data_IF_257852001724
#
_entry.id   IF_257852001724
#
_cell.length_a   1.000
_cell.length_b   1.000
_cell.length_c   1.000
_cell.angle_alpha   90.00
_cell.angle_beta   90.00
_cell.angle_gamma   90.00
#
_symmetry.space_group_name_H-M   'P 1'
#
loop_
_entity.id
_entity.type
_entity.pdbx_description
1 polymer ?
#
# COMPACT_ATOMS: atom_id res chain seq x y z
N UNK A 1 3.00 -17.54 4.15
CA UNK A 1 3.24 -16.76 3.07
C UNK A 1 4.51 -16.18 2.97
N UNK A 2 5.52 -16.27 2.27
CA UNK A 2 6.52 -15.28 1.99
C UNK A 2 6.85 -14.00 1.45
N UNK A 3 7.44 -13.22 1.88
CA UNK A 3 7.51 -12.15 1.37
C UNK A 3 8.37 -12.18 -0.06
N UNK A 4 8.36 -11.05 -1.21
CA UNK A 4 9.50 -11.06 -2.29
C UNK A 4 10.82 -10.78 -1.61
N UNK A 5 11.46 -9.95 -0.74
CA UNK A 5 12.73 -9.90 -0.36
C UNK A 5 13.11 -11.51 0.29
N UNK A 6 12.49 -12.22 0.62
CA UNK A 6 13.04 -13.96 1.10
C UNK A 6 13.39 -14.51 -0.02
N UNK A 7 12.61 -14.48 -1.16
CA UNK A 7 12.64 -15.36 -2.26
C UNK A 7 14.71 -15.30 -3.06
N UNK A 8 14.73 -16.47 -3.31
CA UNK A 8 16.11 -16.64 -3.87
C UNK A 8 16.06 -15.44 -5.17
N UNK A 9 17.54 -14.67 -5.71
CA UNK A 9 17.67 -13.96 -6.44
C UNK A 9 17.23 -14.19 -8.01
N UNK A 10 17.66 -15.16 -8.67
CA UNK A 10 16.83 -15.74 -9.70
C UNK A 10 15.22 -15.58 -9.50
N UNK A 11 14.87 -15.88 -8.42
CA UNK A 11 13.39 -16.22 -8.40
C UNK A 11 12.51 -14.50 -8.70
N UNK A 12 13.28 -13.59 -7.67
CA UNK A 12 13.02 -12.40 -7.56
C UNK A 12 13.31 -11.77 -9.28
N UNK A 13 14.67 -12.06 -9.62
CA UNK A 13 15.26 -11.68 -11.39
C UNK A 13 13.47 -12.17 -12.00
N UNK A 14 13.06 -13.32 -11.92
CA UNK A 14 11.82 -13.97 -12.75
C UNK A 14 10.76 -13.04 -12.70
N UNK A 15 10.45 -12.52 -11.67
CA UNK A 15 9.35 -11.88 -11.29
C UNK A 15 9.03 -10.80 -11.82
N UNK A 16 10.45 -9.93 -11.45
CA UNK A 16 10.53 -8.65 -12.15
C UNK A 16 10.08 -8.65 -13.30
N UNK A 17 11.24 -9.62 -14.44
CA UNK A 17 10.73 -9.68 -15.85
C UNK A 17 9.06 -9.95 -16.41
N UNK A 18 8.49 -10.70 -15.49
CA UNK A 18 7.11 -10.83 -15.60
C UNK A 18 6.26 -9.80 -14.99
N UNK A 19 6.57 -9.01 -14.16
CA UNK A 19 5.73 -7.82 -13.56
C UNK A 19 6.93 -6.72 -13.12
N UNK A 20 6.91 -5.86 -13.75
CA UNK A 20 7.88 -4.81 -13.22
C UNK A 20 7.75 -3.84 -11.82
N UNK A 21 6.20 -4.47 -11.36
CA UNK A 21 5.58 -3.58 -9.78
C UNK A 21 6.48 -4.74 -8.81
N UNK A 22 6.95 -5.50 -9.05
CA UNK A 22 7.94 -6.37 -8.13
C UNK A 22 9.20 -5.85 -7.79
N UNK A 23 9.28 -4.58 -8.77
CA UNK A 23 10.83 -4.01 -9.16
C UNK A 23 10.47 -2.14 -8.16
N UNK A 24 9.78 -2.17 -7.77
CA UNK A 24 9.21 -0.95 -7.35
C UNK A 24 8.99 -1.16 -5.79
N UNK A 25 10.24 -0.66 -4.81
CA UNK A 25 9.89 -0.87 -3.67
C UNK A 25 9.16 0.27 -2.69
N UNK A 26 7.85 0.42 -2.26
CA UNK A 26 6.88 0.75 -1.77
C UNK A 26 6.95 1.20 -0.30
N UNK A 27 7.37 0.33 0.44
CA UNK A 27 8.01 0.10 1.80
C UNK A 27 8.98 -0.36 2.25
N UNK A 28 10.52 0.59 2.45
CA UNK A 28 12.17 0.14 2.57
C UNK A 28 12.19 -0.45 4.10
N UNK A 29 11.75 -0.03 4.91
CA UNK A 29 11.94 -0.79 6.21
C UNK A 29 11.85 -2.40 6.02
N UNK A 30 10.52 -2.70 5.57
CA UNK A 30 10.02 -4.00 5.49
C UNK A 30 10.53 -4.78 3.93
N UNK A 31 10.75 -4.01 2.96
CA UNK A 31 11.37 -4.38 1.53
C UNK A 31 10.11 -4.95 1.26
N UNK A 32 9.20 -4.08 1.16
CA UNK A 32 7.84 -4.71 0.27
C UNK A 32 7.37 -3.46 -0.97
N UNK A 33 7.23 -4.56 -2.52
CA UNK A 33 7.30 -4.24 -3.44
C UNK A 33 5.88 -3.21 -4.19
N UNK A 34 5.56 -2.58 -4.70
CA UNK A 34 3.94 -2.64 -5.15
C UNK A 34 3.25 -3.40 -5.72
N UNK A 35 3.87 -4.45 -5.84
CA UNK A 35 2.99 -5.73 -6.55
C UNK A 35 2.18 -6.01 -5.18
N UNK A 36 3.35 -6.59 -4.00
CA UNK A 36 2.67 -6.80 -2.79
C UNK A 36 1.83 -6.25 -2.29
N UNK A 37 1.78 -4.77 -2.29
CA UNK A 37 0.84 -3.71 -1.61
C UNK A 37 -0.61 -4.06 -2.57
N UNK A 38 -0.27 -4.12 -4.44
CA UNK A 38 -1.64 -4.85 -5.05
C UNK A 38 -2.59 -5.86 -4.40
N UNK A 39 -1.90 -7.05 -4.20
CA UNK A 39 -2.28 -8.02 -4.25
C UNK A 39 -2.72 -8.24 -2.54
N UNK A 40 -2.35 -7.15 -1.62
CA UNK A 40 -3.24 -7.02 -0.41
C UNK A 40 -4.30 -6.43 -0.28
N UNK A 41 -4.41 -5.34 -1.78
CA UNK A 41 -6.05 -4.58 -1.88
C UNK A 41 -6.49 -5.53 -2.62
N UNK A 42 -6.08 -6.27 -3.42
CA UNK A 42 -6.96 -6.67 -4.87
C UNK A 42 -7.49 -8.30 -4.07
N UNK A 43 -6.94 -8.75 -2.71
CA UNK A 43 -6.93 -10.14 -2.31
C UNK A 43 -8.86 -10.44 -1.81
N UNK A 44 -9.11 -11.28 -2.19
CA UNK A 44 -10.90 -11.53 -1.98
C UNK A 44 -11.84 -11.43 -1.05
N UNK A 45 -11.24 -10.48 -0.08
CA UNK A 45 -12.08 -10.31 1.06
C UNK A 45 -11.62 -8.28 0.77
N UNK A 46 -11.30 -8.23 -0.34
CA UNK A 46 -11.20 -6.49 -0.62
C UNK A 46 -10.45 -5.79 0.84
N UNK A 47 -9.40 -5.57 0.85
CA UNK A 47 -8.72 -5.03 1.42
C UNK A 47 -9.60 -3.71 1.56
N UNK A 48 -9.68 -2.77 2.06
CA UNK A 48 -10.56 -1.53 2.04
C UNK A 48 -9.71 -0.49 3.06
N UNK A 49 -9.13 -1.18 4.07
CA UNK A 49 -8.23 -0.31 5.29
C UNK A 49 -6.80 0.16 5.26
N UNK A 50 -6.06 1.02 5.64
CA UNK A 50 -4.92 0.95 5.90
C UNK A 50 -4.05 -0.20 6.65
N UNK A 51 -5.21 -0.43 7.83
CA UNK A 51 -4.49 -1.44 8.56
C UNK A 51 -4.70 -3.04 8.14
N UNK A 52 -5.57 -3.30 6.79
CA UNK A 52 -5.93 -4.27 6.69
C UNK A 52 -4.87 -4.90 5.66
N UNK A 53 -4.13 -3.68 4.51
CA UNK A 53 -3.11 -3.92 3.58
C UNK A 53 -1.93 -3.89 4.73
N UNK A 54 -1.55 -3.32 6.12
CA UNK A 54 -0.48 -3.66 6.96
C UNK A 54 -0.28 -4.81 7.03
N UNK A 55 -1.32 -5.43 7.61
CA UNK A 55 -1.41 -6.79 8.31
C UNK A 55 -1.38 -7.90 7.25
N UNK A 56 -1.59 -7.90 5.83
CA UNK A 56 -1.24 -8.68 4.84
C UNK A 56 0.24 -8.51 4.23
N UNK A 57 0.46 -7.42 4.24
CA UNK A 57 2.09 -6.88 2.99
C UNK A 57 2.97 -6.53 4.13
N UNK A 58 2.65 -6.22 5.05
CA UNK A 58 3.49 -5.94 6.31
C UNK A 58 3.70 -4.33 6.41
N UNK A 59 3.86 -3.72 5.36
CA UNK A 59 3.76 -2.11 5.05
C UNK A 59 3.79 -1.54 6.40
N UNK A 60 4.33 -0.33 6.56
CA UNK A 60 4.50 0.55 7.93
C UNK A 60 4.52 -0.20 9.12
N UNK A 61 5.68 -1.77 9.59
CA UNK A 61 5.77 -2.21 10.68
C UNK A 61 7.04 -2.15 11.12
N UNK A 62 8.02 -1.58 10.11
CA UNK A 62 9.24 -1.24 10.45
C UNK A 62 9.68 0.10 11.14
N UNK A 63 10.92 0.15 10.95
CA UNK A 63 11.23 1.40 12.08
C UNK A 63 10.50 2.77 11.77
N UNK A 64 10.16 3.18 10.71
CA UNK A 64 9.21 4.24 10.28
C UNK A 64 7.76 4.23 10.61
N UNK A 65 7.20 3.14 11.24
CA UNK A 65 6.12 3.16 11.36
C UNK A 65 5.02 3.54 10.29
N UNK A 66 5.19 3.63 9.35
CA UNK A 66 4.57 3.99 7.77
C UNK A 66 4.28 5.65 7.79
N UNK A 67 5.35 5.81 8.07
CA UNK A 67 5.68 7.41 7.69
C UNK A 67 5.96 7.79 6.70
N UNK A 68 6.55 6.67 5.89
CA UNK A 68 7.07 7.20 4.24
C UNK A 68 6.11 6.67 3.19
N UNK A 69 5.68 5.30 3.65
CA UNK A 69 5.26 4.52 2.66
C UNK A 69 3.53 4.49 3.02
N UNK A 70 2.81 4.93 3.91
CA UNK A 70 1.63 5.36 3.58
C UNK A 70 0.80 6.54 2.70
N UNK A 71 1.94 7.76 2.80
CA UNK A 71 1.35 8.69 1.76
C UNK A 71 1.80 8.24 0.29
N UNK A 72 2.19 7.09 0.17
CA UNK A 72 2.61 6.42 -1.36
C UNK A 72 1.69 5.60 -1.60
N UNK A 73 0.79 4.66 -0.68
CA UNK A 73 -0.31 3.91 -0.90
C UNK A 73 -1.45 4.86 -0.94
N UNK A 74 -1.67 5.70 -0.43
CA UNK A 74 -2.70 6.74 -0.25
C UNK A 74 -2.66 6.93 -1.41
N UNK A 75 -1.91 7.67 -2.55
CA UNK A 75 -1.63 8.28 -3.51
C UNK A 75 -1.90 6.88 -4.83
N UNK A 76 -1.48 6.18 -4.57
CA UNK A 76 -1.33 4.82 -5.32
C UNK A 76 -3.34 4.53 -5.33
N UNK A 77 -3.94 4.40 -4.18
CA UNK A 77 -5.25 4.32 -4.29
C UNK A 77 -6.05 5.12 -4.85
N UNK A 78 -5.98 6.72 -4.88
CA UNK A 78 -6.12 7.71 -5.51
C UNK A 78 -5.83 7.31 -6.69
N UNK A 79 -5.28 7.24 -7.67
CA UNK A 79 -4.58 7.48 -8.85
C UNK A 79 -5.32 6.60 -9.19
N UNK A 80 -5.12 4.90 -8.69
CA UNK A 80 -5.96 3.85 -9.38
C UNK A 80 -6.85 3.08 -9.39
N UNK A 81 -7.49 3.18 -8.09
CA UNK A 81 -8.53 3.11 -7.71
C UNK A 81 -9.58 4.56 -7.22
N UNK A 82 -9.14 5.16 -7.90
CA UNK A 82 -10.19 6.31 -7.54
C UNK A 82 -11.15 6.74 -6.24
N UNK A 83 -9.94 6.41 -5.22
CA UNK A 83 -10.29 6.79 -3.25
C UNK A 83 -10.65 8.15 -3.39
N UNK A 84 -11.44 8.82 -3.12
CA UNK A 84 -11.77 9.62 -2.07
C UNK A 84 -11.38 10.26 -1.06
N UNK A 85 -11.08 11.33 -0.25
CA UNK A 85 -10.42 11.29 1.03
C UNK A 85 -11.88 10.36 1.65
N UNK A 86 -12.62 10.89 1.99
CA UNK A 86 -13.50 9.70 2.70
C UNK A 86 -13.42 8.42 2.73
N UNK A 87 -12.77 7.48 1.59
CA UNK A 87 -13.03 6.53 1.12
C UNK A 87 -11.69 5.89 1.98
N UNK A 88 -10.98 6.34 2.65
CA UNK A 88 -9.41 5.84 3.43
C UNK A 88 -9.60 5.95 4.78
N UNK A 89 -9.87 5.03 5.32
CA UNK A 89 -10.34 4.08 6.33
C UNK A 89 -9.34 3.65 7.18
N UNK A 90 -8.95 4.34 7.87
CA UNK A 90 -7.83 3.53 9.04
C UNK A 90 -8.10 1.87 9.34
N UNK A 91 -8.63 1.70 10.46
CA UNK A 91 -9.17 0.14 10.69
C UNK A 91 -10.59 0.00 10.71
N UNK A 92 -11.88 0.80 10.53
CA UNK A 92 -13.27 0.56 10.44
C UNK A 92 -13.76 1.70 10.49
N UNK A 93 -15.37 1.54 10.09
CA UNK A 93 -16.08 2.52 9.48
C UNK A 93 -16.07 3.97 10.44
N UNK A 94 -16.00 4.81 10.13
CA UNK A 94 -15.68 6.49 10.96
C UNK A 94 -14.25 6.74 11.46
N UNK A 95 -13.15 5.66 11.55
CA UNK A 95 -11.65 5.91 11.42
C UNK A 95 -11.35 6.46 10.16
N UNK A 96 -11.76 7.75 9.59
CA UNK A 96 -11.37 8.47 8.28
C UNK A 96 -9.90 8.61 8.27
N UNK A 97 -9.20 8.93 7.79
CA UNK A 97 -7.86 9.25 7.57
C UNK A 97 -7.62 10.72 7.22
N UNK A 98 -8.77 11.67 6.93
CA UNK A 98 -8.78 12.33 6.34
C UNK A 98 -9.69 12.98 6.73
N UNK A 99 -10.72 14.33 7.43
CA UNK A 99 -11.51 14.86 7.81
C UNK A 99 -11.77 16.38 7.22
N UNK A 100 -11.27 16.32 5.73
CA UNK A 100 -11.51 17.39 5.27
C UNK A 100 -10.15 18.23 4.66
N UNK A 101 -10.33 19.31 3.47
CA UNK A 101 -9.05 20.34 2.94
C UNK A 101 -8.91 21.45 4.24
N UNK A 102 -8.02 21.63 4.52
CA UNK A 102 -7.33 22.75 4.96
C UNK A 102 -7.78 23.94 4.17
N UNK A 103 -7.25 23.89 3.15
CA UNK A 103 -7.26 25.18 2.30
C UNK A 103 -8.75 24.54 1.01
N UNK A 104 -9.46 25.66 0.51
CA UNK A 104 -10.79 25.98 -0.47
C UNK A 104 -10.35 25.88 -1.62
N UNK A 105 -10.06 24.66 -2.30
CA UNK A 105 -9.51 24.18 -3.69
C UNK A 105 -9.70 23.07 -4.07
N UNK A 106 -10.35 23.16 -5.67
CA UNK A 106 -10.57 21.55 -6.19
C UNK A 106 -9.70 20.55 -5.74
N UNK A 107 -10.03 19.40 -5.39
CA UNK A 107 -9.43 18.28 -5.25
C UNK A 107 -8.24 17.72 -6.31
N UNK A 108 -7.59 17.99 -6.67
CA UNK A 108 -6.57 17.62 -7.95
C UNK A 108 -6.03 16.11 -7.49
#
# INVERSE_FOLDING_TARGET
MGHFCELPPEEQERLVKENPEYGEIICRCEKITKKEIRDAIENTLGAKTLVSIKYRARNGMGRCQGGFCTPRIVRMLRDEYGFKPDDYLFREAGSNLFTGNVREGEDK
#
